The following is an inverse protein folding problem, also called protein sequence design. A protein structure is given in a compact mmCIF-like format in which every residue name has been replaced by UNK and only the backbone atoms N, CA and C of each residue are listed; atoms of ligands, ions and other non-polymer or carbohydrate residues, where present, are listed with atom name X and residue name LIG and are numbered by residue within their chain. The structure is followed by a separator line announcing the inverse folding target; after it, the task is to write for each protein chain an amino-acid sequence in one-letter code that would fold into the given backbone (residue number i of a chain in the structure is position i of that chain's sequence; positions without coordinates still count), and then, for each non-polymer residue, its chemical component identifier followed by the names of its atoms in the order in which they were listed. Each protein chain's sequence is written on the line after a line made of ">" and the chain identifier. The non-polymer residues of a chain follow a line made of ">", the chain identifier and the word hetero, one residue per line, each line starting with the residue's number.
data_IF_064525465759
#
_entry.id   IF_064525465759
#
_cell.length_a   1.000
_cell.length_b   1.000
_cell.length_c   1.000
_cell.angle_alpha   90.00
_cell.angle_beta   90.00
_cell.angle_gamma   90.00
#
_symmetry.space_group_name_H-M   'P 1'
#
loop_
_entity.id
_entity.type
_entity.pdbx_description
1 polymer ?
#
# COMPACT_ATOMS: atom_id res chain seq x y z
N UNK A 1 -5.77 -22.28 -3.64
CA UNK A 1 -4.67 -22.56 -3.90
C UNK A 1 -3.96 -21.39 -3.93
N UNK A 2 -3.92 -20.98 -3.16
CA UNK A 2 -3.09 -19.63 -2.52
C UNK A 2 -1.60 -19.60 -2.31
N UNK A 3 -0.79 -19.66 -3.67
CA UNK A 3 0.87 -19.96 -3.61
C UNK A 3 1.34 -18.93 -2.31
N UNK A 4 2.40 -19.46 -1.67
CA UNK A 4 2.52 -19.14 -0.17
C UNK A 4 3.66 -18.33 -0.99
N UNK A 5 4.07 -17.07 -1.61
CA UNK A 5 5.07 -16.34 -2.10
C UNK A 5 6.25 -16.58 -1.96
N UNK A 6 6.91 -17.54 -2.15
CA UNK A 6 8.81 -17.99 -2.36
C UNK A 6 9.12 -16.73 -1.63
N UNK A 7 9.88 -16.42 -0.51
CA UNK A 7 10.85 -15.32 -0.41
C UNK A 7 12.54 -15.57 -1.38
N UNK A 8 11.74 -15.53 -2.64
CA UNK A 8 13.27 -15.52 -3.76
C UNK A 8 13.86 -14.11 -3.81
N UNK A 9 14.76 -14.09 -3.10
CA UNK A 9 16.19 -12.70 -3.63
C UNK A 9 16.57 -12.10 -1.88
N UNK A 10 17.44 -13.07 -1.19
CA UNK A 10 18.37 -12.17 -0.33
C UNK A 10 18.12 -11.54 0.97
N UNK A 11 16.73 -11.79 1.70
CA UNK A 11 16.56 -10.39 2.45
C UNK A 11 17.50 -10.40 3.44
N UNK A 12 18.09 -9.55 4.25
CA UNK A 12 19.21 -9.51 5.12
C UNK A 12 18.16 -9.71 6.29
N UNK A 13 19.70 -10.65 7.21
CA UNK A 13 19.34 -11.33 7.99
C UNK A 13 20.16 -10.71 9.18
N UNK A 14 19.16 -10.61 10.36
CA UNK A 14 19.76 -9.72 11.72
C UNK A 14 19.84 -10.95 12.59
N UNK A 15 20.60 -11.66 12.91
CA UNK A 15 20.93 -11.95 14.08
C UNK A 15 20.87 -11.56 15.34
N UNK A 16 20.26 -11.52 16.01
CA UNK A 16 20.57 -10.86 17.62
C UNK A 16 21.45 -10.90 18.38
N UNK A 17 21.70 -12.84 18.38
CA UNK A 17 22.82 -12.86 19.55
C UNK A 17 23.58 -13.04 19.21
N UNK A 18 24.24 -12.78 18.22
CA UNK A 18 25.50 -11.94 17.67
C UNK A 18 25.42 -10.38 18.10
N UNK A 19 24.62 -9.71 18.54
CA UNK A 19 24.31 -8.25 18.64
C UNK A 19 24.40 -7.97 20.36
N UNK A 20 25.36 -7.56 20.72
CA UNK A 20 24.74 -6.93 22.60
C UNK A 20 23.94 -6.44 22.24
N UNK A 21 22.94 -6.50 23.63
CA UNK A 21 21.68 -6.50 24.35
C UNK A 21 21.46 -5.02 24.02
N UNK A 22 22.46 -4.21 24.07
CA UNK A 22 21.72 -2.99 24.41
C UNK A 22 22.35 -1.92 22.68
N UNK A 23 22.57 -2.35 21.75
CA UNK A 23 22.55 -2.27 20.23
C UNK A 23 21.88 -2.86 19.44
N UNK A 24 20.72 -4.08 20.05
CA UNK A 24 19.93 -4.72 19.28
C UNK A 24 18.71 -3.81 19.04
N UNK A 25 18.19 -3.53 20.12
CA UNK A 25 17.24 -2.64 19.93
C UNK A 25 17.27 -1.41 18.68
N UNK A 26 18.13 -0.46 19.24
CA UNK A 26 18.80 0.77 18.41
C UNK A 26 19.09 0.00 16.77
N UNK A 27 19.36 -0.51 16.60
CA UNK A 27 19.72 -1.51 15.22
C UNK A 27 18.44 -1.49 14.64
N UNK A 28 18.17 -2.60 15.14
CA UNK A 28 16.73 -3.29 14.42
C UNK A 28 15.64 -2.20 13.82
N UNK A 29 15.26 -1.05 14.88
CA UNK A 29 14.59 0.26 14.58
C UNK A 29 15.14 1.01 13.21
N UNK A 30 16.38 1.26 13.46
CA UNK A 30 17.08 1.88 12.70
C UNK A 30 17.00 1.18 11.50
N UNK A 31 17.28 0.08 11.06
CA UNK A 31 16.91 -1.06 9.75
C UNK A 31 15.72 -0.82 9.64
N UNK A 32 14.26 -1.16 10.75
CA UNK A 32 12.95 -0.92 10.13
C UNK A 32 12.49 0.36 9.39
N UNK A 33 13.31 1.64 10.26
CA UNK A 33 13.45 3.23 9.49
C UNK A 33 13.94 3.36 8.67
N UNK A 34 15.12 2.58 7.96
CA UNK A 34 15.71 2.80 6.78
C UNK A 34 15.05 1.92 5.52
N UNK A 35 14.56 1.19 5.89
CA UNK A 35 13.84 -0.14 5.38
C UNK A 35 13.03 1.02 3.79
N UNK A 36 13.39 0.28 2.07
CA UNK A 36 12.57 1.17 1.58
C UNK A 36 10.75 0.33 1.09
N UNK A 37 10.12 1.06 0.85
CA UNK A 37 9.13 0.33 0.61
C UNK A 37 9.21 -0.91 -0.60
N UNK A 38 8.46 -2.31 -0.12
CA UNK A 38 8.30 -3.47 -0.81
C UNK A 38 9.91 -4.05 0.08
N UNK A 39 10.63 -3.74 0.15
CA UNK A 39 11.85 -4.26 1.15
C UNK A 39 11.49 -4.83 2.56
N UNK A 40 12.23 -6.09 3.50
CA UNK A 40 12.12 -6.44 4.28
C UNK A 40 13.70 -7.28 5.08
N UNK A 41 13.20 -7.38 6.22
CA UNK A 41 14.41 -8.19 6.47
C UNK A 41 14.18 -9.09 7.81
N UNK A 42 14.74 -10.10 7.65
CA UNK A 42 14.61 -11.30 8.64
C UNK A 42 15.59 -11.03 10.32
N UNK A 43 14.56 -11.41 11.01
CA UNK A 43 14.96 -11.22 12.52
C UNK A 43 14.90 -12.70 13.33
N UNK A 44 16.63 -13.02 13.79
CA UNK A 44 16.56 -13.97 13.89
C UNK A 44 16.69 -13.98 16.11
N UNK A 45 15.52 -14.40 16.72
CA UNK A 45 15.71 -14.28 18.05
C UNK A 45 15.94 -15.71 18.94
N UNK A 46 16.35 -15.14 20.35
CA UNK A 46 16.69 -17.14 20.53
C UNK A 46 14.96 -17.04 21.97
N UNK A 47 14.64 -16.21 21.74
CA UNK A 47 13.66 -16.17 22.62
C UNK A 47 12.34 -15.52 22.14
N UNK A 48 11.07 -15.12 22.55
CA UNK A 48 9.95 -14.23 21.76
C UNK A 48 10.15 -12.84 21.68
N UNK A 49 10.50 -12.36 20.82
CA UNK A 49 10.51 -10.83 20.91
C UNK A 49 9.24 -10.10 21.26
N UNK A 50 8.97 -10.35 21.60
CA UNK A 50 7.39 -9.27 22.22
C UNK A 50 7.45 -8.11 22.50
N UNK A 51 8.25 -7.68 23.42
CA UNK A 51 9.00 -6.39 23.74
C UNK A 51 9.07 -5.61 22.66
N UNK A 52 9.40 -5.99 21.89
CA UNK A 52 10.08 -5.49 19.75
C UNK A 52 9.37 -5.34 19.24
N UNK A 53 8.30 -6.17 19.51
CA UNK A 53 7.06 -6.03 18.68
C UNK A 53 6.39 -4.42 19.12
N UNK A 54 5.88 -4.48 20.41
CA UNK A 54 5.16 -3.23 20.80
C UNK A 54 5.60 -2.29 20.38
N UNK A 55 7.04 -2.10 20.56
CA UNK A 55 8.15 -0.67 19.87
C UNK A 55 7.77 -0.31 18.66
N UNK A 56 7.85 -1.57 18.09
CA UNK A 56 7.84 -1.22 16.06
C UNK A 56 6.38 -0.29 16.36
N UNK A 57 5.34 -1.30 17.04
CA UNK A 57 3.92 -1.19 16.45
C UNK A 57 3.96 0.47 17.09
N UNK A 58 4.29 0.87 18.19
CA UNK A 58 4.60 2.02 18.87
C UNK A 58 4.95 3.38 17.72
N UNK A 59 6.40 3.05 16.94
CA UNK A 59 6.82 4.08 16.25
C UNK A 59 6.40 4.08 14.88
N UNK A 60 6.27 2.55 14.49
CA UNK A 60 6.00 3.01 13.01
C UNK A 60 4.25 2.48 12.49
N UNK A 61 3.40 1.91 13.34
CA UNK A 61 2.42 1.39 13.46
C UNK A 61 1.75 0.93 12.12
N UNK A 62 1.12 1.15 11.61
CA UNK A 62 0.90 0.36 10.36
C UNK A 62 1.38 0.55 8.91
N UNK A 63 2.35 1.09 9.03
CA UNK A 63 3.60 1.68 8.40
C UNK A 63 4.72 0.56 7.83
N UNK A 64 4.56 -0.57 9.27
CA UNK A 64 5.45 -1.85 9.17
C UNK A 64 4.62 -2.71 9.43
N UNK A 65 5.12 -4.05 8.56
CA UNK A 65 4.27 -5.32 8.99
C UNK A 65 5.49 -6.18 9.59
N UNK A 66 4.73 -7.27 10.56
CA UNK A 66 5.37 -7.91 11.29
C UNK A 66 4.69 -9.44 11.22
N UNK A 67 5.70 -10.51 10.48
CA UNK A 67 4.91 -11.32 10.73
C UNK A 67 6.12 -12.94 11.11
N UNK A 68 5.33 -13.57 12.01
CA UNK A 68 6.63 -14.70 12.37
C UNK A 68 6.25 -15.43 11.44
N UNK A 69 8.02 -16.07 10.81
CA UNK A 69 8.07 -17.10 10.07
C UNK A 69 8.05 -18.15 11.08
N UNK A 70 8.83 -18.53 12.11
CA UNK A 70 9.17 -19.67 12.97
C UNK A 70 8.87 -19.41 14.35
N UNK A 71 7.81 -20.17 15.03
CA UNK A 71 7.96 -20.10 16.78
C UNK A 71 8.48 -21.07 17.01
N UNK A 72 9.97 -21.51 17.25
CA UNK A 72 10.34 -22.55 18.06
C UNK A 72 10.45 -22.20 19.66
N UNK A 73 10.56 -23.34 20.13
CA UNK A 73 11.06 -22.96 21.83
C UNK A 73 12.71 -22.57 21.61
N UNK A 74 13.44 -23.37 20.36
CA UNK A 74 14.97 -22.70 19.98
C UNK A 74 15.43 -21.90 19.08
N UNK A 75 14.35 -21.15 18.42
CA UNK A 75 14.39 -20.37 17.86
C UNK A 75 13.01 -19.47 17.08
N UNK A 76 13.06 -18.26 16.76
CA UNK A 76 12.26 -17.63 16.35
C UNK A 76 12.49 -16.55 15.59
N UNK A 77 12.20 -16.58 14.40
CA UNK A 77 12.24 -15.81 12.80
C UNK A 77 11.11 -14.88 12.69
N UNK A 78 10.88 -13.75 12.93
CA UNK A 78 10.25 -12.45 12.93
C UNK A 78 10.49 -11.88 11.08
N UNK A 79 9.71 -12.05 10.09
CA UNK A 79 10.03 -10.86 8.87
C UNK A 79 9.53 -9.32 9.64
N UNK A 80 10.03 -8.77 9.50
CA UNK A 80 9.74 -7.36 9.16
C UNK A 80 10.31 -6.68 8.02
N UNK A 81 8.84 -6.55 7.47
CA UNK A 81 8.82 -5.66 6.05
C UNK A 81 8.43 -4.48 6.21
N UNK A 82 8.88 -3.55 4.87
CA UNK A 82 7.46 -1.85 4.87
C UNK A 82 6.93 -2.27 3.98
N UNK A 83 5.59 -2.72 3.99
CA UNK A 83 4.43 -2.76 2.71
C UNK A 83 5.57 -1.87 1.75
N UNK A 84 5.40 -2.23 0.62
CA UNK A 84 5.36 -1.47 -1.22
C UNK A 84 4.57 -0.20 -1.04
N UNK A 85 5.11 0.73 -0.40
CA UNK A 85 4.65 2.28 -0.46
C UNK A 85 4.53 2.85 -1.93
N UNK A 86 3.58 1.93 -2.53
CA UNK A 86 3.27 2.73 -3.75
C UNK A 86 3.25 4.23 -3.99
N UNK A 87 4.32 4.76 -3.74
CA UNK A 87 4.19 6.38 -3.73
C UNK A 87 2.91 7.10 -4.41
N UNK A 88 1.86 7.91 -4.06
CA UNK A 88 1.21 8.54 -4.82
C UNK A 88 0.95 7.93 -6.11
N UNK A 89 0.20 6.65 -6.44
CA UNK A 89 0.49 5.94 -7.55
C UNK A 89 -0.86 6.44 -8.56
N UNK A 90 -0.49 7.96 -9.41
CA UNK A 90 -0.83 7.72 -10.21
C UNK A 90 -2.17 6.89 -10.87
N UNK A 91 -3.05 6.80 -10.87
CA UNK A 91 -3.77 5.77 -11.70
C UNK A 91 -4.52 6.34 -12.50
N UNK A 92 -4.30 6.24 -13.54
CA UNK A 92 -5.22 6.08 -14.88
C UNK A 92 -6.58 5.74 -14.94
N UNK A 93 -7.59 6.00 -15.33
CA UNK A 93 -8.95 5.04 -15.48
C UNK A 93 -9.70 5.86 -16.57
N UNK A 94 -9.95 4.73 -17.51
CA UNK A 94 -10.88 4.99 -18.67
C UNK A 94 -12.09 5.00 -18.66
N UNK A 95 -13.01 5.97 -19.01
CA UNK A 95 -14.49 5.85 -18.60
C UNK A 95 -15.45 5.63 -20.25
N UNK A 96 -15.25 4.45 -20.11
CA UNK A 96 -16.67 4.28 -21.97
C UNK A 96 -17.55 5.49 -21.81
N UNK A 97 -17.97 5.86 -23.30
CA UNK A 97 -19.22 6.57 -23.26
C UNK A 97 -20.75 5.95 -22.46
N UNK A 98 -20.61 4.54 -22.04
CA UNK A 98 -21.64 3.65 -21.93
C UNK A 98 -21.24 3.12 -20.07
N UNK A 99 -20.34 4.32 -19.51
CA UNK A 99 -19.95 4.72 -18.25
C UNK A 99 -19.46 3.01 -17.72
N UNK A 100 -18.93 2.29 -18.42
CA UNK A 100 -17.92 1.75 -18.13
C UNK A 100 -16.83 1.70 -18.02
N UNK A 101 -15.73 1.50 -16.86
CA UNK A 101 -14.82 1.88 -16.30
C UNK A 101 -13.15 0.92 -16.61
N UNK A 102 -12.52 1.27 -17.15
CA UNK A 102 -11.37 0.24 -17.12
C UNK A 102 -10.07 0.99 -16.62
N UNK A 103 -8.76 -0.02 -16.78
CA UNK A 103 -7.65 1.28 -16.50
C UNK A 103 -6.67 1.30 -18.19
N UNK A 104 -6.26 2.72 -18.13
CA UNK A 104 -6.13 3.67 -19.37
C UNK A 104 -4.49 3.07 -18.95
N UNK A 105 -3.43 2.36 -20.20
CA UNK A 105 -2.53 2.66 -20.34
C UNK A 105 -1.83 4.21 -19.19
N UNK A 106 -0.62 4.43 -18.76
CA UNK A 106 -0.06 5.09 -18.15
C UNK A 106 0.53 6.07 -19.18
N UNK A 107 0.28 6.13 -20.23
CA UNK A 107 0.86 7.12 -21.21
C UNK A 107 0.02 7.33 -22.07
N UNK A 108 -1.43 7.03 -21.90
CA UNK A 108 -2.64 7.54 -22.94
C UNK A 108 -3.09 8.86 -22.19
N UNK A 109 -3.26 9.87 -23.28
CA UNK A 109 -3.56 11.06 -22.57
C UNK A 109 -4.94 11.36 -22.12
N UNK A 110 -4.51 12.14 -20.94
CA UNK A 110 -5.67 12.65 -20.33
C UNK A 110 -6.42 13.59 -21.41
N UNK A 111 -7.88 13.47 -20.43
CA UNK A 111 -9.15 13.98 -21.52
C UNK A 111 -9.96 12.74 -22.17
N UNK A 112 -10.80 13.62 -23.02
CA UNK A 112 -11.89 13.11 -23.57
C UNK A 112 -11.14 11.86 -24.90
N UNK A 113 -10.93 10.61 -25.29
CA UNK A 113 -10.33 10.03 -26.37
C UNK A 113 -11.40 10.19 -27.51
N UNK A 114 -10.76 9.78 -28.78
CA UNK A 114 -11.13 9.86 -29.75
C UNK A 114 -12.75 9.13 -29.82
N UNK A 115 -12.60 7.56 -28.95
CA UNK A 115 -13.97 7.16 -29.21
C UNK A 115 -14.68 7.70 -28.30
N UNK A 116 -14.68 8.85 -27.26
CA UNK A 116 -15.71 9.90 -27.00
C UNK A 116 -15.74 9.18 -25.03
N UNK A 117 -14.83 8.52 -25.25
CA UNK A 117 -13.94 7.71 -23.87
C UNK A 117 -13.07 9.17 -22.76
N UNK A 118 -13.80 8.59 -21.59
CA UNK A 118 -12.61 9.81 -20.68
C UNK A 118 -11.98 9.48 -19.95
N UNK A 119 -10.60 9.68 -20.23
CA UNK A 119 -9.12 9.21 -19.31
C UNK A 119 -9.27 10.06 -18.22
N UNK A 120 -9.35 9.72 -17.21
CA UNK A 120 -8.99 10.65 -15.84
C UNK A 120 -7.67 9.80 -15.01
N UNK A 121 -6.79 11.07 -14.25
CA UNK A 121 -6.01 10.67 -13.14
C UNK A 121 -6.36 10.91 -11.90
N UNK A 122 -6.10 9.43 -11.25
CA UNK A 122 -6.44 9.24 -9.80
C UNK A 122 -5.41 9.78 -9.22
N UNK A 123 -5.19 10.82 -8.72
CA UNK A 123 -3.34 11.15 -7.60
C UNK A 123 -4.10 10.83 -5.97
N UNK A 124 -3.34 11.33 -5.70
CA UNK A 124 -3.39 11.16 -4.22
C UNK A 124 -3.67 9.73 -3.42
N UNK A 125 -3.50 8.65 -4.34
CA UNK A 125 -4.04 7.35 -3.63
C UNK A 125 -3.01 6.59 -2.76
N UNK A 126 -3.97 6.41 -1.40
CA UNK A 126 -3.49 5.73 -0.18
C UNK A 126 -2.04 4.50 -0.53
N UNK A 127 -1.40 4.26 0.29
CA UNK A 127 -1.01 2.97 0.06
C UNK A 127 -1.39 1.73 0.18
N UNK A 128 -1.64 1.23 -0.33
CA UNK A 128 -2.43 -0.37 -0.13
C UNK A 128 -4.10 -0.06 -1.04
N UNK A 129 -4.21 1.02 -1.73
CA UNK A 129 -4.76 1.51 -2.63
C UNK A 129 -4.57 -0.06 -3.74
N UNK A 130 -5.67 -1.19 -4.29
CA UNK A 130 -5.57 -1.61 -5.33
C UNK A 130 -6.25 -0.94 -6.42
N UNK A 131 -5.57 -1.36 -7.20
CA UNK A 131 -6.33 -0.86 -9.00
C UNK A 131 -8.55 -1.65 -8.52
N UNK A 132 -8.13 -2.36 -8.59
CA UNK A 132 -10.03 -2.52 -8.33
C UNK A 132 -10.97 -1.99 -7.56
N UNK A 133 -9.91 -1.42 -6.71
CA UNK A 133 -10.57 -0.41 -5.56
C UNK A 133 -11.24 1.07 -6.02
N UNK A 134 -10.05 1.39 -6.75
CA UNK A 134 -9.78 2.61 -7.57
C UNK A 134 -10.89 2.55 -8.79
N UNK A 135 -11.05 1.27 -9.60
CA UNK A 135 -12.11 1.17 -10.79
C UNK A 135 -13.20 1.12 -10.11
N UNK A 136 -13.70 0.49 -8.71
CA UNK A 136 -14.91 0.62 -8.02
C UNK A 136 -15.73 1.89 -7.46
N UNK A 137 -14.66 2.68 -6.84
CA UNK A 137 -14.73 3.75 -6.61
C UNK A 137 -14.95 4.54 -7.99
N UNK A 138 -14.29 4.67 -9.05
CA UNK A 138 -14.31 5.70 -10.54
C UNK A 138 -15.99 5.13 -10.94
N UNK A 139 -17.03 3.85 -10.72
CA UNK A 139 -17.20 3.70 -11.60
C UNK A 139 -19.23 3.89 -10.78
N UNK A 140 -19.78 4.93 -12.07
CA UNK A 140 -20.35 6.04 -12.04
C UNK A 140 -20.14 7.00 -11.45
N UNK A 141 -19.19 7.50 -11.72
CA UNK A 141 -18.29 9.16 -11.32
C UNK A 141 -18.29 9.85 -12.78
N UNK A 142 -19.04 10.80 -12.65
CA UNK A 142 -19.24 11.59 -14.16
C UNK A 142 -18.05 12.70 -13.97
N UNK A 143 -16.93 12.91 -14.18
CA UNK A 143 -15.97 14.10 -14.17
C UNK A 143 -16.74 15.45 -14.15
N UNK A 144 -16.45 16.64 -13.70
CA UNK A 144 -17.14 17.52 -15.01
C UNK A 144 -16.27 18.16 -15.82
N UNK A 145 -16.60 18.63 -16.93
CA UNK A 145 -16.20 19.41 -17.80
C UNK A 145 -14.57 19.96 -17.91
N UNK A 146 -13.70 19.29 -18.52
CA UNK A 146 -12.36 19.58 -18.31
C UNK A 146 -11.60 19.26 -17.37
N UNK A 147 -12.13 18.46 -15.75
CA UNK A 147 -11.43 18.27 -15.09
C UNK A 147 -10.68 16.94 -15.18
N UNK A 148 -9.30 16.60 -15.88
CA UNK A 148 -9.10 14.91 -16.30
C UNK A 148 -8.17 14.62 -15.29
N UNK A 149 -8.04 15.24 -13.63
CA UNK A 149 -7.66 14.42 -12.32
C UNK A 149 -8.51 14.79 -10.87
N UNK A 150 -8.66 14.04 -10.68
CA UNK A 150 -9.50 13.58 -9.30
C UNK A 150 -8.17 12.65 -8.38
N UNK A 151 -8.62 13.59 -7.09
CA UNK A 151 -7.81 12.85 -5.70
C UNK A 151 -8.80 11.95 -4.99
N UNK A 152 -8.00 10.86 -4.91
CA UNK A 152 -8.84 9.66 -4.27
C UNK A 152 -9.85 10.21 -3.00
N UNK A 153 -9.12 11.13 -2.31
CA UNK A 153 -10.30 11.16 -0.69
C UNK A 153 -11.64 11.80 -1.49
N UNK A 154 -11.68 12.40 -2.63
CA UNK A 154 -12.92 12.96 -2.77
C UNK A 154 -13.63 11.74 -3.59
N UNK A 155 -13.16 10.58 -4.14
CA UNK A 155 -14.05 9.83 -4.43
C UNK A 155 -14.24 8.55 -3.56
N UNK A 156 -13.89 8.73 -2.11
CA UNK A 156 -13.79 7.89 -1.38
C UNK A 156 -15.37 8.68 -0.36
N UNK A 157 -15.21 10.05 -0.33
CA UNK A 157 -15.90 11.30 -0.04
C UNK A 157 -17.44 10.86 -0.56
N UNK A 158 -17.59 10.75 -2.09
CA UNK A 158 -18.92 10.66 -2.22
C UNK A 158 -19.71 9.29 -2.07
N UNK A 159 -18.66 8.13 -2.08
CA UNK A 159 -19.08 6.75 -2.02
C UNK A 159 -19.60 6.55 -0.68
N UNK A 160 -18.88 7.16 0.80
CA UNK A 160 -19.27 7.12 1.96
C UNK A 160 -20.32 7.79 2.41
N UNK A 161 -21.19 8.19 1.47
CA UNK A 161 -22.50 8.55 1.94
C UNK A 161 -22.44 10.21 2.49
N UNK A 162 -21.72 10.84 2.44
CA UNK A 162 -21.45 12.79 3.22
C UNK A 162 -22.04 13.81 1.94
N UNK A 163 -22.93 13.36 0.80
CA UNK A 163 -23.73 14.20 -0.15
C UNK A 163 -24.87 14.62 0.56
N UNK A 164 -25.56 14.48 1.62
CA UNK A 164 -26.17 15.56 2.07
C UNK A 164 -26.98 16.07 0.09
N UNK A 165 -28.00 15.90 -0.33
CA UNK A 165 -28.66 16.40 -1.10
C UNK A 165 -28.72 17.82 -1.46
N UNK A 166 -28.73 18.66 -2.57
CA UNK A 166 -29.28 18.15 -4.06
C UNK A 166 -29.69 19.52 -4.28
N UNK A 167 -29.14 19.59 -5.78
CA UNK A 167 -30.14 20.26 -6.55
C UNK A 167 -29.50 20.20 -7.90
N UNK A 168 -29.95 19.32 -8.71
CA UNK A 168 -29.78 18.89 -9.86
C UNK A 168 -32.00 18.58 -10.16
N UNK A 169 -32.62 19.49 -10.84
CA UNK A 169 -33.67 19.07 -10.72
C UNK A 169 -34.35 20.46 -11.58
#
# INVERSE_FOLDING_TARGET
>A
MTTPAQPDTLEPVIDVQTIPPHERQPLILQTARALEPGSGFLLVNDHDPRPLYHQIQTLFGNTVTWSYLERGPDRWWVRIAKPETNAASTVRVRIAREGAVSLADPDEALGGAADGALVCAITDCPPGTTTAEVLNLMHGVIPPAGQQSLAFERLVARRSGSCCGGMCG
#
